data_IF_235993633622
#
_entry.id   IF_235993633622
#
_cell.length_a   1.000
_cell.length_b   1.000
_cell.length_c   1.000
_cell.angle_alpha   90.00
_cell.angle_beta   90.00
_cell.angle_gamma   90.00
#
_symmetry.space_group_name_H-M   'P 1'
#
loop_
_entity.id
_entity.type
_entity.pdbx_description
1 polymer ?
#
# COMPACT_ATOMS: atom_id res chain seq x y z
N UNK A 1 46.11 -6.19 6.14
CA UNK A 1 45.94 -6.54 4.73
C UNK A 1 45.03 -7.47 5.32
N UNK A 2 43.44 -7.48 5.93
CA UNK A 2 42.32 -8.17 6.36
C UNK A 2 41.48 -7.42 6.71
N UNK A 3 40.65 -6.97 5.91
CA UNK A 3 39.56 -6.68 5.72
C UNK A 3 38.21 -7.23 4.77
N UNK A 4 38.79 -7.62 3.74
CA UNK A 4 38.11 -7.50 2.37
C UNK A 4 37.48 -9.01 2.33
N UNK A 5 37.81 -10.01 2.88
CA UNK A 5 36.87 -11.19 3.61
C UNK A 5 35.98 -11.10 4.50
N UNK A 6 36.02 -10.58 5.93
CA UNK A 6 35.29 -10.63 6.76
C UNK A 6 34.09 -9.76 6.23
N UNK A 7 34.02 -8.22 5.40
CA UNK A 7 33.15 -8.24 4.88
C UNK A 7 32.07 -8.73 3.70
N UNK A 8 33.33 -9.52 2.98
CA UNK A 8 32.21 -10.44 1.89
C UNK A 8 31.62 -11.55 2.08
N UNK A 9 32.13 -12.16 3.80
CA UNK A 9 31.39 -13.03 4.79
C UNK A 9 29.93 -13.01 5.16
N UNK A 10 30.42 -11.30 5.59
CA UNK A 10 28.64 -10.46 6.23
C UNK A 10 28.18 -10.37 5.47
N UNK A 11 28.30 -10.21 3.99
CA UNK A 11 27.41 -9.55 2.72
C UNK A 11 26.74 -11.08 2.07
N UNK A 12 27.59 -12.17 2.26
CA UNK A 12 27.10 -13.57 2.13
C UNK A 12 26.10 -13.88 2.94
N UNK A 13 26.19 -13.86 4.33
CA UNK A 13 25.57 -14.45 5.12
C UNK A 13 24.31 -13.24 5.20
N UNK A 14 24.21 -11.73 5.17
CA UNK A 14 23.06 -11.24 4.49
C UNK A 14 21.96 -11.91 3.85
N UNK A 15 22.76 -11.58 2.52
CA UNK A 15 22.23 -12.38 1.31
C UNK A 15 21.66 -14.22 1.35
N UNK A 16 22.05 -15.05 2.03
CA UNK A 16 21.65 -16.12 2.80
C UNK A 16 20.71 -15.94 3.43
N UNK A 17 20.83 -15.18 4.50
CA UNK A 17 19.78 -14.79 5.50
C UNK A 17 18.17 -13.88 4.99
N UNK A 18 18.52 -13.23 3.80
CA UNK A 18 17.61 -12.66 3.26
C UNK A 18 16.58 -13.79 2.47
N UNK A 19 17.63 -14.62 0.66
CA UNK A 19 16.57 -15.83 0.33
C UNK A 19 16.23 -16.77 1.30
N UNK A 20 17.03 -17.13 3.10
CA UNK A 20 15.52 -17.50 3.56
C UNK A 20 14.29 -17.13 4.41
N UNK A 21 14.62 -15.98 4.15
CA UNK A 21 12.98 -15.03 4.20
C UNK A 21 12.55 -14.65 3.21
N UNK A 22 12.83 -16.27 1.85
CA UNK A 22 11.45 -16.07 0.73
C UNK A 22 10.41 -16.62 1.40
N UNK A 23 9.73 -15.35 1.31
CA UNK A 23 8.11 -14.78 2.00
C UNK A 23 7.48 -16.12 1.42
N UNK A 24 6.98 -16.56 2.66
CA UNK A 24 6.40 -18.01 2.92
C UNK A 24 4.80 -17.71 1.82
N UNK A 25 4.53 -16.35 2.05
CA UNK A 25 3.29 -15.37 1.28
C UNK A 25 3.98 -14.94 -0.14
N UNK A 26 4.34 -15.65 -1.00
CA UNK A 26 4.98 -14.68 -2.31
C UNK A 26 3.77 -14.20 -2.90
N UNK A 27 2.55 -13.70 -1.92
CA UNK A 27 1.10 -12.98 -2.88
C UNK A 27 0.98 -11.99 -2.21
N UNK A 28 2.12 -11.40 -1.53
CA UNK A 28 1.29 -10.34 -0.64
C UNK A 28 1.90 -8.56 -1.41
N UNK A 29 0.94 -8.52 -2.25
CA UNK A 29 1.44 -7.57 -3.43
C UNK A 29 1.86 -5.90 -2.59
N UNK A 30 2.29 -5.54 -3.64
CA UNK A 30 3.33 -3.87 -3.20
C UNK A 30 1.32 -2.48 -2.87
N UNK A 31 1.62 -1.78 -2.44
CA UNK A 31 0.66 -0.37 -2.39
C UNK A 31 0.64 -0.06 -3.99
N UNK A 32 -0.26 -0.33 -4.85
CA UNK A 32 -0.38 0.60 -5.84
C UNK A 32 -1.90 1.70 -5.71
N UNK A 33 -1.16 2.74 -6.72
CA UNK A 33 -2.61 2.96 -7.64
C UNK A 33 -3.10 3.37 -8.67
N UNK A 34 -4.30 3.39 -9.00
CA UNK A 34 -4.85 3.80 -10.32
C UNK A 34 -4.95 4.90 -10.72
N UNK A 35 -4.37 5.79 -11.59
CA UNK A 35 -3.94 7.02 -12.12
C UNK A 35 -4.15 6.63 -13.76
N UNK A 36 -5.80 7.82 -14.02
CA UNK A 36 -5.67 7.51 -15.58
C UNK A 36 -5.92 6.82 -16.32
N UNK A 37 -6.41 5.28 -15.92
CA UNK A 37 -5.97 3.67 -16.20
C UNK A 37 -5.08 2.75 -16.38
N UNK A 38 -4.27 3.14 -15.33
CA UNK A 38 -2.94 2.85 -15.59
C UNK A 38 -3.16 2.80 -14.13
N UNK A 39 -2.60 1.53 -13.75
CA UNK A 39 -2.03 0.71 -12.15
C UNK A 39 -0.45 0.77 -11.97
N UNK A 40 -0.23 2.08 -11.27
CA UNK A 40 1.10 2.20 -10.57
C UNK A 40 1.56 2.26 -9.36
N UNK A 41 2.06 0.73 -9.61
CA UNK A 41 3.25 0.53 -7.79
C UNK A 41 3.87 1.63 -7.44
N UNK A 42 3.79 2.10 -5.99
CA UNK A 42 4.03 2.93 -4.73
C UNK A 42 4.89 2.57 -4.08
N UNK A 43 4.70 1.20 -3.58
CA UNK A 43 5.79 0.70 -2.39
C UNK A 43 5.70 -0.39 -2.70
N UNK A 44 6.82 -1.25 -2.47
CA UNK A 44 6.99 -2.57 -2.12
C UNK A 44 7.77 -3.79 -1.30
N UNK A 45 6.97 -3.98 0.13
CA UNK A 45 7.44 -4.22 0.53
C UNK A 45 8.44 -5.14 0.81
N UNK A 46 9.48 -4.73 2.12
CA UNK A 46 10.54 -6.17 2.18
C UNK A 46 9.82 -7.34 2.84
N UNK A 47 10.68 -8.51 2.67
CA UNK A 47 10.31 -9.38 3.31
C UNK A 47 10.46 -9.66 4.52
N UNK A 48 8.84 -9.98 5.06
CA UNK A 48 9.02 -10.28 6.01
C UNK A 48 8.14 -8.84 7.12
N UNK A 49 7.81 -7.63 6.42
CA UNK A 49 8.14 -6.26 6.98
C UNK A 49 6.58 -6.03 7.04
N UNK A 50 5.67 -6.91 6.53
CA UNK A 50 4.41 -6.49 5.71
C UNK A 50 3.28 -6.73 7.08
N UNK A 51 2.44 -6.15 7.58
CA UNK A 51 1.33 -6.80 8.62
C UNK A 51 0.32 -6.35 8.17
N UNK A 52 -0.81 -7.63 8.41
CA UNK A 52 -1.90 -6.99 8.04
C UNK A 52 -2.53 -5.96 8.68
N UNK A 53 -3.24 -4.88 7.80
CA UNK A 53 -4.32 -3.47 8.05
C UNK A 53 -3.15 -2.20 8.60
N UNK A 54 -2.37 -2.17 8.12
CA UNK A 54 -1.13 -0.72 7.91
C UNK A 54 -2.39 -0.12 7.56
N UNK A 55 -3.07 -0.32 5.87
CA UNK A 55 -3.89 0.66 5.44
C UNK A 55 -5.58 1.27 5.97
N UNK A 56 -5.45 0.01 6.90
CA UNK A 56 -6.52 0.35 8.04
C UNK A 56 -5.97 1.59 9.54
N UNK A 57 -4.97 0.67 9.97
CA UNK A 57 -4.37 1.61 11.00
C UNK A 57 -3.93 3.33 10.42
N UNK A 58 -3.78 3.56 9.04
CA UNK A 58 -3.52 4.52 8.48
C UNK A 58 -4.94 5.69 8.26
N UNK A 59 -5.74 5.01 8.16
CA UNK A 59 -7.12 5.39 7.76
C UNK A 59 -8.04 5.43 9.43
N UNK A 60 -7.59 5.09 10.22
CA UNK A 60 -8.62 4.50 11.49
C UNK A 60 -7.57 5.80 12.88
N UNK A 61 -6.71 5.23 12.49
CA UNK A 61 -5.89 5.91 13.85
C UNK A 61 -4.81 6.55 13.64
N UNK A 62 -4.28 6.94 12.33
CA UNK A 62 -3.49 8.16 12.15
C UNK A 62 -4.50 9.02 11.24
N UNK A 63 -5.37 8.22 10.72
CA UNK A 63 -6.36 9.85 10.14
C UNK A 63 -6.46 10.19 9.06
N UNK A 64 -5.33 9.51 8.42
CA UNK A 64 -5.02 10.06 6.95
C UNK A 64 -5.81 9.23 6.02
N UNK A 65 -6.58 9.76 5.12
CA UNK A 65 -7.16 9.65 3.85
C UNK A 65 -8.75 9.96 4.38
N UNK A 66 -10.19 10.42 3.47
CA UNK A 66 -11.39 10.73 3.53
C UNK A 66 -12.46 9.63 3.44
N UNK A 67 -11.69 8.14 2.91
CA UNK A 67 -12.17 6.97 2.84
C UNK A 67 -11.39 6.27 2.79
N UNK A 68 -12.12 4.83 3.25
CA UNK A 68 -10.94 3.38 3.61
C UNK A 68 -12.74 2.35 3.11
N UNK A 69 -12.29 1.65 2.80
CA UNK A 69 -13.40 -0.10 2.40
C UNK A 69 -12.52 -1.22 2.03
N UNK A 70 -13.11 -2.26 2.24
CA UNK A 70 -12.50 -3.70 1.50
C UNK A 70 -13.33 -3.57 0.39
N UNK A 71 -12.68 -4.64 -0.34
CA UNK A 71 -12.67 -4.78 -1.60
C UNK A 71 -12.40 -6.62 -1.78
N UNK A 72 -12.96 -6.96 -2.53
CA UNK A 72 -12.88 -8.47 -2.73
C UNK A 72 -12.31 -8.80 -4.21
N UNK A 73 -12.82 -7.59 -5.22
CA UNK A 73 -12.53 -7.55 -6.16
C UNK A 73 -12.49 -6.37 -6.81
N UNK A 74 -11.24 -5.78 -7.93
CA UNK A 74 -10.94 -4.41 -8.54
C UNK A 74 -10.84 -4.85 -10.05
N UNK A 75 -11.76 -3.85 -11.09
CA UNK A 75 -11.91 -4.20 -12.58
C UNK A 75 -11.78 -2.58 -12.68
N UNK A 76 -11.33 -2.72 -14.33
CA UNK A 76 -11.08 -1.36 -14.74
C UNK A 76 -12.39 -1.74 -15.45
N UNK A 77 -13.45 0.17 -15.90
CA UNK A 77 -14.68 0.25 -16.09
C UNK A 77 -14.33 0.10 -17.71
N UNK A 78 -13.34 -0.56 -18.38
CA UNK A 78 -12.81 -1.04 -20.29
C UNK A 78 -13.92 -1.82 -20.53
N UNK A 79 -14.28 -3.11 -19.38
CA UNK A 79 -15.44 -4.08 -19.76
C UNK A 79 -16.87 -3.59 -19.68
N UNK A 80 -17.57 -2.78 -20.98
CA UNK A 80 -18.37 -1.99 -20.59
C UNK A 80 -19.87 -2.86 -20.40
N UNK A 81 -19.74 -4.13 -19.89
CA UNK A 81 -21.09 -5.27 -19.61
C UNK A 81 -21.48 -5.61 -18.04
N UNK A 82 -20.59 -4.70 -17.22
CA UNK A 82 -20.75 -5.11 -15.99
C UNK A 82 -21.95 -4.00 -15.11
N UNK A 83 -23.30 -4.37 -15.91
CA UNK A 83 -24.41 -3.89 -15.43
C UNK A 83 -24.53 -4.18 -13.95
N UNK A 84 -24.01 -3.71 -12.73
CA UNK A 84 -24.24 -3.94 -11.67
C UNK A 84 -25.70 -4.71 -11.18
N UNK A 85 -25.76 -5.51 -10.99
CA UNK A 85 -27.42 -6.36 -10.39
C UNK A 85 -27.88 -5.58 -9.36
N UNK A 86 -29.36 -5.49 -9.26
CA UNK A 86 -29.96 -4.18 -8.68
C UNK A 86 -29.78 -4.27 -7.08
N UNK A 87 -28.59 -5.17 -6.20
CA UNK A 87 -28.63 -5.09 -4.84
C UNK A 87 -27.30 -5.02 -4.79
N UNK A 88 -26.49 -4.32 -5.61
CA UNK A 88 -24.88 -4.72 -5.41
C UNK A 88 -24.23 -3.73 -4.52
N UNK A 89 -23.37 -4.30 -4.06
CA UNK A 89 -22.48 -4.18 -2.99
C UNK A 89 -21.06 -3.30 -3.95
N UNK A 90 -20.90 -2.56 -5.17
CA UNK A 90 -20.45 -1.98 -5.86
C UNK A 90 -19.68 -1.22 -6.05
N UNK A 91 -18.79 -0.27 -6.01
CA UNK A 91 -18.25 1.18 -5.74
C UNK A 91 -17.28 1.65 -6.97
N UNK A 92 -17.92 2.86 -7.77
CA UNK A 92 -17.28 3.22 -8.94
C UNK A 92 -16.36 4.51 -8.51
N UNK A 93 -14.95 4.18 -8.80
CA UNK A 93 -13.89 5.59 -8.44
C UNK A 93 -12.86 5.78 -9.16
N UNK A 94 -13.03 7.02 -10.07
CA UNK A 94 -12.10 6.94 -10.86
C UNK A 94 -11.96 6.32 -12.10
N UNK A 95 -13.16 5.33 -12.70
CA UNK A 95 -12.84 4.45 -13.66
C UNK A 95 -12.64 3.33 -13.36
N UNK A 96 -12.69 2.88 -12.14
CA UNK A 96 -12.70 1.24 -11.26
C UNK A 96 -13.93 1.23 -10.51
N UNK A 97 -13.91 0.23 -10.62
CA UNK A 97 -14.78 -0.90 -10.19
C UNK A 97 -14.50 -1.76 -9.16
N UNK A 98 -14.97 -1.65 -7.96
CA UNK A 98 -14.59 -2.58 -6.79
C UNK A 98 -15.87 -3.24 -6.09
N UNK A 99 -15.65 -4.32 -6.24
CA UNK A 99 -16.75 -5.17 -5.70
C UNK A 99 -16.90 -5.00 -3.95
N UNK A 100 -17.29 -4.32 -2.74
CA UNK A 100 -17.29 -4.12 -1.90
C UNK A 100 -17.35 -5.52 -1.13
N UNK A 101 -16.76 -6.02 0.09
CA UNK A 101 -16.74 -6.63 1.31
C UNK A 101 -17.39 -5.94 2.54
N UNK A 102 -18.64 -6.85 3.06
CA UNK A 102 -18.35 -6.39 4.27
C UNK A 102 -18.14 -7.42 5.55
N UNK A 103 -17.09 -8.37 4.79
CA UNK A 103 -16.57 -9.25 5.64
C UNK A 103 -15.44 -9.85 5.78
N UNK A 104 -14.22 -9.08 6.89
CA UNK A 104 -12.75 -9.02 6.61
C UNK A 104 -12.45 -10.55 5.91
N UNK A 105 -13.06 -11.55 6.27
CA UNK A 105 -12.57 -12.82 5.69
C UNK A 105 -13.01 -13.22 4.25
N UNK A 106 -13.83 -12.46 3.16
CA UNK A 106 -14.01 -12.31 2.07
C UNK A 106 -13.39 -11.43 1.10
N UNK A 107 -12.95 -10.16 1.98
CA UNK A 107 -12.14 -9.31 1.66
C UNK A 107 -10.57 -9.60 0.87
N UNK A 108 -10.32 -9.31 -0.02
CA UNK A 108 -8.84 -9.53 -1.06
C UNK A 108 -8.01 -8.25 -1.04
N UNK A 109 -8.58 -7.26 -0.51
CA UNK A 109 -7.87 -5.88 -0.99
C UNK A 109 -8.39 -4.51 0.05
N UNK A 110 -7.70 -3.79 0.91
CA UNK A 110 -8.08 -2.72 1.64
C UNK A 110 -7.59 -1.76 0.72
N UNK A 111 -8.83 -0.48 0.76
CA UNK A 111 -8.54 0.15 -0.48
C UNK A 111 -8.49 1.85 0.48
N UNK A 112 -8.02 2.90 0.25
CA UNK A 112 -7.71 4.09 0.70
C UNK A 112 -8.07 5.29 -0.45
N UNK A 113 -8.95 6.05 -0.13
CA UNK A 113 -9.15 7.38 -0.95
C UNK A 113 -8.30 8.56 -0.38
N UNK A 114 -7.38 9.25 -0.72
CA UNK A 114 -6.43 10.13 -0.24
C UNK A 114 -7.05 11.55 -0.91
N UNK A 115 -7.30 12.60 -0.32
CA UNK A 115 -7.32 13.57 -1.03
C UNK A 115 -5.85 14.19 -0.87
N UNK A 116 -5.60 15.21 -2.14
CA UNK A 116 -4.37 16.08 -2.24
C UNK A 116 -4.08 16.51 -1.23
N UNK A 117 -5.09 17.52 -0.97
CA UNK A 117 -5.16 18.44 0.32
C UNK A 117 -4.97 18.05 1.83
N UNK A 118 -4.70 16.29 2.01
CA UNK A 118 -4.06 16.00 2.64
C UNK A 118 -2.72 15.73 3.04
N UNK A 119 -1.93 15.95 1.92
CA UNK A 119 -0.72 15.80 1.81
C UNK A 119 0.30 16.13 2.80
N UNK A 120 -0.42 17.30 3.29
CA UNK A 120 0.70 18.37 4.70
C UNK A 120 0.96 17.21 5.78
N UNK A 121 -0.52 16.39 5.87
CA UNK A 121 -0.72 15.97 7.32
C UNK A 121 0.04 14.33 6.85
N UNK A 122 -0.12 14.13 5.77
CA UNK A 122 0.43 12.82 5.46
C UNK A 122 2.14 12.99 5.46
N UNK A 123 2.74 13.98 5.42
CA UNK A 123 4.33 14.12 5.43
C UNK A 123 4.51 14.41 6.72
N UNK A 124 3.48 15.27 7.85
CA UNK A 124 4.18 15.17 8.92
C UNK A 124 3.21 13.30 9.73
N UNK A 125 2.93 13.32 9.37
CA UNK A 125 3.01 11.65 9.56
C UNK A 125 3.54 10.90 9.19
N UNK A 126 4.22 11.05 8.05
CA UNK A 126 5.36 9.87 7.63
C UNK A 126 6.56 10.36 8.66
N UNK A 127 7.18 11.56 8.67
CA UNK A 127 8.55 12.36 9.70
C UNK A 127 7.77 11.74 11.20
N UNK A 128 6.88 11.71 11.55
CA UNK A 128 6.40 11.41 12.76
C UNK A 128 6.73 10.19 13.26
N UNK A 129 5.93 9.06 12.09
CA UNK A 129 6.41 7.23 12.49
C UNK A 129 7.52 7.04 12.82
N UNK A 130 8.58 7.82 11.67
CA UNK A 130 10.09 7.27 11.10
C UNK A 130 10.34 8.19 12.74
N UNK A 131 10.31 8.90 13.02
CA UNK A 131 10.94 9.27 14.52
C UNK A 131 10.92 8.08 15.36
N UNK A 132 9.76 7.45 15.53
CA UNK A 132 9.04 6.69 16.28
C UNK A 132 9.50 5.31 16.20
N UNK A 133 9.71 4.92 14.99
CA UNK A 133 10.37 3.40 14.29
C UNK A 133 10.91 3.15 15.53
N UNK A 134 10.66 2.10 15.98
CA UNK A 134 11.65 1.03 16.74
C UNK A 134 12.10 -0.20 16.14
N UNK A 135 11.99 -1.02 15.62
CA UNK A 135 11.79 -1.79 14.67
C UNK A 135 11.54 -1.73 13.22
N UNK A 136 11.77 -2.77 12.02
CA UNK A 136 12.61 -2.76 11.13
C UNK A 136 10.72 -2.64 10.62
N UNK A 137 9.74 -3.07 11.07
CA UNK A 137 8.30 -3.36 10.30
C UNK A 137 7.69 -1.72 10.35
N UNK A 138 8.07 -0.98 11.48
CA UNK A 138 7.49 0.29 11.84
C UNK A 138 8.23 1.13 11.30
N UNK A 139 9.53 1.05 10.54
CA UNK A 139 10.12 1.29 9.51
C UNK A 139 9.78 1.80 8.32
N UNK A 140 9.77 0.25 7.73
CA UNK A 140 8.95 0.28 6.31
C UNK A 140 7.53 0.70 6.34
N UNK A 141 6.93 1.17 7.46
CA UNK A 141 5.31 1.48 7.22
C UNK A 141 5.37 3.19 7.09
N UNK A 142 6.77 3.36 7.79
CA UNK A 142 6.99 5.02 7.89
C UNK A 142 7.67 5.34 6.52
N UNK A 143 8.53 4.89 5.94
CA UNK A 143 8.64 4.63 4.73
C UNK A 143 7.70 4.73 3.46
N UNK A 144 6.11 3.74 3.68
CA UNK A 144 5.31 3.51 2.41
C UNK A 144 4.40 5.06 2.74
N UNK A 145 4.21 5.36 4.24
CA UNK A 145 3.30 6.88 4.18
C UNK A 145 3.89 7.78 3.59
N UNK A 146 5.55 7.43 3.65
CA UNK A 146 6.30 8.97 2.83
C UNK A 146 6.60 8.79 1.19
N UNK A 147 6.55 7.38 0.95
CA UNK A 147 6.72 7.37 -0.70
C UNK A 147 5.28 7.78 -1.43
N UNK A 148 3.74 7.33 0.05
CA UNK A 148 2.44 7.94 -0.74
C UNK A 148 2.76 9.73 -0.55
N UNK A 149 3.49 10.27 0.38
CA UNK A 149 3.70 11.43 -0.05
C UNK A 149 4.64 12.33 -1.11
N UNK A 150 5.38 11.68 -1.49
CA UNK A 150 6.12 11.74 -2.42
C UNK A 150 5.39 11.55 -3.56
N UNK A 151 4.27 10.64 -3.86
CA UNK A 151 4.02 10.12 -5.33
C UNK A 151 2.98 11.37 -5.68
N UNK A 152 2.40 11.56 -4.53
CA UNK A 152 0.96 12.16 -4.58
C UNK A 152 1.66 13.94 -4.73
N UNK A 153 2.60 14.32 -4.27
CA UNK A 153 3.23 15.49 -4.47
C UNK A 153 4.24 15.42 -5.80
N UNK A 154 4.46 14.77 -6.59
CA UNK A 154 4.70 14.30 -7.74
C UNK A 154 3.81 14.33 -8.89
N UNK A 155 2.20 13.82 -8.53
CA UNK A 155 1.38 14.10 -9.52
C UNK A 155 0.77 15.22 -9.04
N UNK A 156 0.81 16.61 -9.41
CA UNK A 156 0.98 17.70 -9.13
C UNK A 156 -0.82 18.22 -9.29
N UNK A 157 -1.29 17.64 -10.32
CA UNK A 157 -2.43 17.41 -11.05
C UNK A 157 -3.57 16.81 -10.15
N UNK A 158 -3.61 15.76 -9.71
CA UNK A 158 -4.42 15.09 -9.04
C UNK A 158 -4.80 15.43 -7.83
N UNK A 159 -6.48 15.54 -7.61
CA UNK A 159 -6.83 15.93 -6.20
C UNK A 159 -7.02 14.63 -5.32
N UNK A 160 -7.15 13.84 -6.13
CA UNK A 160 -7.68 12.55 -5.35
C UNK A 160 -7.13 11.23 -5.86
N UNK A 161 -6.47 10.30 -4.77
CA UNK A 161 -5.91 9.45 -5.19
C UNK A 161 -6.67 8.10 -4.45
N UNK A 162 -6.93 6.96 -5.19
CA UNK A 162 -7.03 5.58 -4.54
C UNK A 162 -6.08 4.76 -4.39
N UNK A 163 -5.88 4.31 -3.63
CA UNK A 163 -5.01 3.17 -3.17
C UNK A 163 -5.48 2.18 -2.81
N UNK A 164 -4.73 1.21 -3.87
CA UNK A 164 -5.42 -0.22 -2.78
C UNK A 164 -4.10 -0.91 -2.51
N UNK A 165 -4.33 -2.27 -1.54
CA UNK A 165 -3.18 -3.25 -1.30
C UNK A 165 -3.89 -4.69 -0.56
N UNK A 166 -3.46 -5.57 -1.28
CA UNK A 166 -3.69 -7.06 -1.38
C UNK A 166 -3.43 -7.37 -0.32
N UNK A 167 -4.80 -8.05 0.99
CA UNK A 167 -4.69 -8.49 1.76
C UNK A 167 -4.43 -10.26 1.64
#
# INVERSE_FOLDING_TARGET
MGDDAEYWIEQQAEELTFEKFENPNSGLKSLVCWLDDVETEIWNWAPGCRVPEWVYLLYKDLKVGGDFFLAKSIQADTDQDVHPPAQNPFRAINGIVYELSNDNTEAHFEVIVISRQELSKIKETAERLKSQASNLKEECFAEMVDEIAVFIEEESYIESFVLHMEI
#
